data_IF_256142515658
#
_entry.id   IF_256142515658
#
_cell.length_a   1.000
_cell.length_b   1.000
_cell.length_c   1.000
_cell.angle_alpha   90.00
_cell.angle_beta   90.00
_cell.angle_gamma   90.00
#
_symmetry.space_group_name_H-M   'P 1'
#
loop_
_entity.id
_entity.type
_entity.pdbx_description
1 polymer ?
#
# COMPACT_ATOMS: atom_id res chain seq x y z
N UNK A 1 -1.30 11.09 12.68
CA UNK A 1 -0.29 10.46 11.26
C UNK A 1 -1.31 9.12 10.87
N UNK A 2 -1.42 9.20 9.65
CA UNK A 2 -2.45 8.08 9.19
C UNK A 2 -1.39 7.22 8.32
N UNK A 3 -1.41 5.84 8.26
CA UNK A 3 -0.85 4.56 7.85
C UNK A 3 -1.22 4.27 6.85
N UNK A 4 -1.37 4.33 5.89
CA UNK A 4 -2.42 3.46 4.67
C UNK A 4 -1.50 2.54 4.00
N UNK A 5 -2.06 1.07 3.66
CA UNK A 5 -1.39 0.05 2.61
C UNK A 5 -1.65 0.23 1.35
N UNK A 6 -0.69 0.41 0.25
CA UNK A 6 -0.35 0.46 -0.89
C UNK A 6 -0.58 -0.85 -1.62
N UNK A 7 -1.49 -1.80 -1.24
CA UNK A 7 -1.50 -3.14 -1.52
C UNK A 7 -2.01 -3.25 -3.01
N UNK A 8 -2.88 -2.34 -3.65
CA UNK A 8 -3.44 -2.33 -4.88
C UNK A 8 -2.68 -1.91 -5.75
N UNK A 9 -1.74 -0.85 -5.51
CA UNK A 9 -0.12 -0.78 -6.37
C UNK A 9 0.49 -2.04 -6.89
N UNK A 10 0.94 -2.42 -5.61
CA UNK A 10 1.93 -3.76 -5.06
C UNK A 10 1.01 -4.81 -6.12
N UNK A 11 0.01 -5.10 -5.84
CA UNK A 11 -0.80 -6.14 -6.76
C UNK A 11 -0.62 -6.00 -8.13
N UNK A 12 -1.32 -4.73 -9.05
CA UNK A 12 -1.39 -4.21 -10.02
C UNK A 12 0.18 -4.69 -10.68
N UNK A 13 1.34 -4.37 -9.93
CA UNK A 13 2.71 -4.06 -10.44
C UNK A 13 3.14 -6.24 -10.68
N UNK A 14 2.75 -6.57 -9.17
CA UNK A 14 2.99 -8.07 -9.39
C UNK A 14 1.85 -8.68 -10.93
N UNK A 15 0.85 -8.07 -10.67
CA UNK A 15 -0.56 -8.70 -12.20
C UNK A 15 0.59 -8.48 -13.49
N UNK A 16 0.87 -7.74 -13.54
CA UNK A 16 1.87 -7.06 -14.71
C UNK A 16 2.96 -8.31 -15.22
N UNK A 17 3.69 -8.61 -14.11
CA UNK A 17 4.67 -9.27 -14.33
C UNK A 17 4.25 -10.51 -14.16
N UNK A 18 3.22 -11.25 -13.56
CA UNK A 18 2.21 -12.91 -14.02
C UNK A 18 2.18 -12.51 -15.39
N UNK A 19 1.21 -11.83 -15.99
CA UNK A 19 1.05 -12.28 -17.23
C UNK A 19 2.03 -11.57 -18.41
N UNK A 20 3.14 -11.15 -18.21
CA UNK A 20 4.25 -11.24 -18.91
C UNK A 20 4.71 -12.55 -19.08
N UNK A 21 4.63 -13.41 -17.99
CA UNK A 21 5.22 -14.76 -17.62
C UNK A 21 4.29 -16.11 -18.23
N UNK A 22 2.92 -15.32 -18.80
CA UNK A 22 2.04 -16.51 -19.04
C UNK A 22 0.94 -16.35 -18.03
N UNK A 23 1.35 -16.46 -16.86
CA UNK A 23 0.73 -16.70 -15.38
C UNK A 23 -0.73 -15.64 -15.51
N UNK A 24 -1.88 -16.57 -14.49
CA UNK A 24 -3.05 -16.39 -14.30
C UNK A 24 -3.02 -15.12 -13.42
N UNK A 25 -3.35 -13.78 -13.26
CA UNK A 25 -3.69 -12.69 -12.75
C UNK A 25 -4.19 -13.03 -10.99
N UNK A 26 -2.63 -12.46 -9.84
CA UNK A 26 -2.78 -12.82 -8.30
C UNK A 26 -4.56 -12.53 -7.85
N UNK A 27 -5.28 -13.38 -7.39
CA UNK A 27 -6.37 -12.66 -6.76
C UNK A 27 -5.86 -12.44 -4.86
N UNK A 28 -7.18 -11.87 -4.74
CA UNK A 28 -6.84 -11.47 -2.79
C UNK A 28 -7.02 -13.06 -2.21
N UNK A 29 -7.54 -14.03 -2.69
CA UNK A 29 -7.65 -15.24 -2.40
C UNK A 29 -6.28 -16.29 -2.28
N UNK A 30 -5.71 -15.90 -3.42
CA UNK A 30 -4.39 -16.40 -4.12
C UNK A 30 -3.02 -15.89 -2.85
N UNK A 31 -3.52 -14.18 -2.78
CA UNK A 31 -2.13 -13.62 -2.23
C UNK A 31 -2.13 -14.41 -0.89
N UNK A 32 -3.59 -14.58 -0.24
CA UNK A 32 -3.68 -14.91 1.33
C UNK A 32 -3.29 -16.10 0.98
N UNK A 33 -3.46 -17.13 0.10
CA UNK A 33 -2.77 -18.65 0.28
C UNK A 33 -1.40 -18.53 0.04
N UNK A 34 -0.91 -17.96 -0.59
CA UNK A 34 0.69 -17.67 -1.04
C UNK A 34 1.61 -16.80 -0.13
N UNK A 35 0.96 -15.44 0.39
CA UNK A 35 1.37 -14.99 1.57
C UNK A 35 1.41 -15.51 3.16
N UNK A 36 0.47 -17.09 3.36
CA UNK A 36 0.12 -16.85 4.92
C UNK A 36 -0.69 -15.67 5.72
N UNK A 37 -1.05 -14.54 5.02
CA UNK A 37 -1.78 -13.66 5.60
C UNK A 37 -3.06 -13.65 5.37
N UNK A 38 -3.97 -14.06 6.21
CA UNK A 38 -5.27 -14.42 6.17
C UNK A 38 -6.03 -13.04 5.07
N UNK A 39 -7.24 -13.56 5.20
CA UNK A 39 -8.00 -12.95 3.46
C UNK A 39 -8.79 -12.17 3.69
N UNK A 40 -9.42 -12.59 5.49
CA UNK A 40 -9.95 -10.78 5.99
C UNK A 40 -9.22 -9.90 6.55
N UNK A 41 -7.71 -10.19 6.45
CA UNK A 41 -6.48 -8.95 6.90
C UNK A 41 -6.03 -8.43 5.33
N UNK A 42 -6.34 -9.26 4.00
CA UNK A 42 -6.04 -9.07 2.89
C UNK A 42 -6.94 -7.86 2.47
N UNK A 43 -8.23 -7.88 2.39
CA UNK A 43 -9.22 -7.70 2.42
C UNK A 43 -9.15 -5.90 2.69
N UNK A 44 -9.02 -6.22 3.99
CA UNK A 44 -8.94 -4.93 5.05
C UNK A 44 -8.26 -4.05 4.45
N UNK A 45 -6.95 -4.33 3.77
CA UNK A 45 -5.94 -3.83 3.45
C UNK A 45 -6.44 -2.95 2.19
N UNK A 46 -6.60 -3.98 1.39
CA UNK A 46 -7.04 -3.67 -0.13
C UNK A 46 -8.26 -2.91 -0.53
N UNK A 47 -9.23 -2.71 0.79
CA UNK A 47 -9.99 -1.56 1.05
C UNK A 47 -9.87 0.29 1.78
N UNK A 48 -8.34 -0.06 2.12
CA UNK A 48 -7.87 0.55 3.21
C UNK A 48 -8.64 1.19 4.47
N UNK A 49 -9.64 0.27 4.70
CA UNK A 49 -10.23 -0.03 5.92
C UNK A 49 -9.36 -0.22 7.58
N UNK A 50 -8.15 -0.70 7.21
CA UNK A 50 -6.71 -1.33 8.21
C UNK A 50 -6.29 -0.17 8.83
N UNK A 51 -6.60 0.14 9.68
CA UNK A 51 -6.42 1.33 10.37
C UNK A 51 -4.97 0.79 11.56
N UNK A 52 -4.53 -0.66 11.55
CA UNK A 52 -3.74 -1.51 12.44
C UNK A 52 -3.02 -2.62 11.22
N UNK A 53 -1.70 -2.60 11.45
CA UNK A 53 -1.41 -3.64 10.94
C UNK A 53 -0.21 -4.21 11.50
N UNK A 54 0.00 -5.04 11.88
CA UNK A 54 1.11 -5.94 12.88
C UNK A 54 2.18 -6.19 12.07
N UNK A 55 3.12 -6.14 12.29
CA UNK A 55 4.65 -6.36 11.84
C UNK A 55 5.20 -8.01 11.58
N UNK A 56 4.00 -8.72 11.86
CA UNK A 56 3.85 -10.05 11.14
C UNK A 56 3.39 -10.19 9.92
N UNK A 57 2.35 -8.80 9.36
CA UNK A 57 1.27 -9.26 8.87
C UNK A 57 2.56 -8.24 7.66
N UNK A 58 3.08 -7.32 7.94
CA UNK A 58 4.23 -6.44 7.11
C UNK A 58 4.94 -7.17 6.32
N UNK A 59 5.66 -8.34 7.29
CA UNK A 59 6.79 -9.18 7.14
C UNK A 59 6.26 -10.16 5.96
N UNK A 60 5.48 -10.58 6.45
CA UNK A 60 4.79 -11.83 5.61
C UNK A 60 4.78 -10.98 3.84
N UNK A 61 4.11 -9.96 4.03
CA UNK A 61 3.86 -9.46 2.70
C UNK A 61 4.99 -8.71 1.54
N UNK A 62 5.86 -8.29 2.53
CA UNK A 62 7.49 -7.94 2.03
C UNK A 62 8.06 -9.31 1.56
N UNK A 63 8.22 -10.18 2.15
CA UNK A 63 8.42 -11.53 1.72
C UNK A 63 8.13 -12.24 0.66
N UNK A 64 6.77 -11.97 0.51
CA UNK A 64 5.87 -12.46 -0.37
C UNK A 64 6.43 -11.29 -1.98
N UNK A 65 6.10 -10.43 -2.03
CA UNK A 65 6.34 -9.44 -2.71
C UNK A 65 8.13 -9.15 -2.99
N UNK A 66 8.72 -9.49 -2.45
CA UNK A 66 9.84 -9.24 -2.95
C UNK A 66 10.80 -10.98 -3.70
N UNK A 67 9.74 -11.91 -4.12
CA UNK A 67 10.04 -12.52 -4.97
C UNK A 67 9.48 -12.08 -6.37
N UNK A 68 8.86 -10.97 -6.55
CA UNK A 68 8.60 -10.11 -7.69
C UNK A 68 9.89 -9.48 -8.27
N UNK A 69 10.03 -8.16 -7.27
CA UNK A 69 10.59 -7.43 -7.40
C UNK A 69 11.12 -6.69 -5.95
N UNK A 70 12.26 -5.88 -6.29
CA UNK A 70 12.83 -5.06 -4.96
C UNK A 70 11.86 -4.48 -4.17
N UNK A 71 10.94 -4.85 -2.78
CA UNK A 71 10.16 -3.74 -2.23
C UNK A 71 10.36 -3.71 -0.80
N UNK A 72 10.23 -2.31 -0.48
CA UNK A 72 10.37 -1.98 0.84
C UNK A 72 9.18 -1.81 1.91
N UNK A 73 9.54 -1.68 2.76
CA UNK A 73 8.34 -1.05 3.98
C UNK A 73 7.79 0.46 3.47
N UNK A 74 8.37 1.19 2.66
CA UNK A 74 7.47 2.52 2.39
C UNK A 74 6.59 2.16 0.73
N UNK A 75 7.04 1.00 0.50
CA UNK A 75 6.63 0.63 -0.76
C UNK A 75 5.42 -0.05 -0.26
N UNK A 76 4.89 -0.35 0.97
CA UNK A 76 3.83 -1.07 0.84
C UNK A 76 3.05 -0.44 1.63
N UNK A 77 4.06 0.56 3.10
CA UNK A 77 2.98 1.35 4.25
C UNK A 77 3.36 2.72 3.45
N UNK A 78 2.34 3.53 3.37
CA UNK A 78 2.78 5.11 2.81
C UNK A 78 2.41 5.95 4.20
N UNK A 79 3.18 6.80 4.40
CA UNK A 79 2.65 8.32 5.56
C UNK A 79 1.45 9.02 4.71
N UNK A 80 0.40 9.64 4.87
CA UNK A 80 -0.70 10.66 4.86
C UNK A 80 0.55 11.46 4.95
N UNK A 81 1.43 12.40 3.84
CA UNK A 81 1.56 13.62 4.02
C UNK A 81 0.38 14.43 4.23
N UNK A 82 0.40 15.21 5.04
CA UNK A 82 -0.85 16.21 5.54
C UNK A 82 -0.36 17.28 4.31
N UNK A 83 -1.17 17.32 3.06
CA UNK A 83 -0.82 18.17 1.81
C UNK A 83 -1.56 19.05 2.28
N UNK A 84 -1.40 20.52 3.36
CA UNK A 84 -2.16 21.32 3.80
C UNK A 84 -2.59 21.79 2.61
N UNK A 85 -4.39 21.78 2.52
CA UNK A 85 -5.17 22.14 2.12
C UNK A 85 -4.71 23.60 0.86
N UNK A 86 -4.88 23.56 -0.15
CA UNK A 86 -4.58 25.11 -0.81
C UNK A 86 -5.48 25.90 -0.18
N UNK A 87 -6.65 25.59 1.07
CA UNK A 87 -7.26 27.12 1.91
C UNK A 87 -6.23 26.83 3.26
N UNK A 88 -5.53 26.28 3.70
CA UNK A 88 -4.31 26.35 4.42
C UNK A 88 -3.27 27.33 4.48
N UNK A 89 -2.52 26.74 3.01
CA UNK A 89 -1.44 27.58 2.17
C UNK A 89 -1.59 29.09 1.95
N UNK A 90 -3.42 29.53 1.82
CA UNK A 90 -3.56 30.94 1.66
C UNK A 90 -3.23 31.43 3.25
N UNK A 91 -3.83 31.00 3.93
CA UNK A 91 -3.97 31.34 5.30
C UNK A 91 -2.79 32.03 6.02
N UNK A 92 -1.77 31.45 5.55
CA UNK A 92 -0.09 31.25 5.99
C UNK A 92 0.50 32.72 5.15
N UNK A 93 0.15 33.57 4.16
CA UNK A 93 1.04 34.41 3.79
C UNK A 93 0.71 35.76 4.93
N UNK A 94 1.58 36.26 5.41
CA UNK A 94 1.66 37.74 6.24
C UNK A 94 1.17 38.61 4.74
N UNK A 95 0.30 39.26 5.20
CA UNK A 95 0.20 40.31 4.29
C UNK A 95 1.25 41.24 4.17
N UNK A 96 2.45 41.00 3.57
CA UNK A 96 3.55 41.88 2.93
C UNK A 96 3.38 42.91 1.91
N UNK A 97 2.78 43.91 2.07
CA UNK A 97 3.18 45.33 1.71
C UNK A 97 2.23 45.30 0.03
N UNK A 98 1.60 46.11 -0.19
CA UNK A 98 1.78 47.73 -0.38
C UNK A 98 0.05 48.45 -0.17
#
# INVERSE_FOLDING_TARGET
MTIYCTLRPLLARVNQVRTSRGLPPLSLRRLSAESGVPLSVIAALNTGRSRRIDYGTVDQLLHYFSRYFSVTVNDLLSWERNVPSEQEQSALQPHAHL
#
